data_IF_606232401054
#
_entry.id   IF_606232401054
#
_cell.length_a   1.000
_cell.length_b   1.000
_cell.length_c   1.000
_cell.angle_alpha   90.00
_cell.angle_beta   90.00
_cell.angle_gamma   90.00
#
_symmetry.space_group_name_H-M   'P 1'
#
loop_
_entity.id
_entity.type
_entity.pdbx_description
1 polymer ?
#
# COMPACT_ATOMS: atom_id res chain seq x y z
N UNK A 1 8.45 29.22 27.48
CA UNK A 1 8.39 27.53 27.23
C UNK A 1 7.29 27.61 26.36
N UNK A 2 7.63 26.60 25.28
CA UNK A 2 6.51 26.38 24.05
C UNK A 2 5.97 25.21 24.84
N UNK A 3 4.46 25.30 24.90
CA UNK A 3 3.58 24.10 25.72
C UNK A 3 2.94 23.62 24.23
N UNK A 4 3.48 22.73 23.29
CA UNK A 4 3.09 22.32 22.30
C UNK A 4 2.96 21.14 22.48
N UNK A 5 1.43 20.37 22.82
CA UNK A 5 1.14 19.31 22.66
C UNK A 5 2.38 18.50 21.41
N UNK A 6 2.68 17.32 22.11
CA UNK A 6 3.67 16.79 21.18
C UNK A 6 2.93 15.55 20.47
N UNK A 7 1.30 15.71 20.32
CA UNK A 7 0.96 14.60 19.89
C UNK A 7 0.16 15.46 18.43
N UNK A 8 0.14 16.55 18.02
CA UNK A 8 0.31 17.24 16.70
C UNK A 8 1.22 16.59 15.70
N UNK A 9 2.65 17.00 16.44
CA UNK A 9 3.61 16.75 15.66
C UNK A 9 3.94 15.16 14.61
N UNK A 10 3.57 14.66 15.25
CA UNK A 10 3.95 12.81 15.16
C UNK A 10 2.88 12.49 13.95
N UNK A 11 1.23 13.05 14.31
CA UNK A 11 0.34 12.85 13.44
C UNK A 11 0.61 13.03 11.71
N UNK A 12 1.15 14.51 11.58
CA UNK A 12 1.09 14.95 10.43
C UNK A 12 1.99 14.50 9.31
N UNK A 13 3.56 13.50 10.36
CA UNK A 13 3.98 13.01 9.17
C UNK A 13 4.01 11.40 8.88
N UNK A 14 2.62 10.70 9.59
CA UNK A 14 2.11 9.58 9.24
C UNK A 14 1.31 10.12 8.34
N UNK A 15 0.36 10.70 7.92
CA UNK A 15 -0.57 11.58 6.66
C UNK A 15 0.63 11.83 5.48
N UNK A 16 1.74 11.41 5.59
CA UNK A 16 2.74 11.64 4.27
C UNK A 16 1.76 11.49 3.10
N UNK A 17 1.63 12.65 2.39
CA UNK A 17 0.71 12.67 1.40
C UNK A 17 0.59 12.00 -0.04
N UNK A 18 -0.85 11.01 -0.16
CA UNK A 18 -1.10 10.31 -0.73
C UNK A 18 -0.40 11.51 -2.86
N UNK A 19 0.08 10.56 -3.06
CA UNK A 19 0.77 11.11 -3.95
C UNK A 19 0.18 11.95 -4.80
N UNK A 20 -0.08 12.71 -5.26
CA UNK A 20 -0.45 13.25 -6.29
C UNK A 20 -0.63 13.09 -8.12
N UNK A 21 -1.98 13.09 -8.60
CA UNK A 21 -2.19 12.50 -9.64
C UNK A 21 -0.68 12.50 -10.73
N UNK A 22 0.09 14.05 -10.58
CA UNK A 22 1.33 14.54 -10.90
C UNK A 22 2.13 13.53 -10.70
N UNK A 23 2.24 13.07 -9.72
CA UNK A 23 3.85 12.23 -8.88
C UNK A 23 3.14 10.65 -9.63
N UNK A 24 2.09 10.21 -9.99
CA UNK A 24 1.47 9.14 -9.64
C UNK A 24 1.78 8.99 -11.52
N UNK A 25 1.35 9.92 -12.62
CA UNK A 25 2.09 9.78 -14.11
C UNK A 25 3.51 9.54 -14.27
N UNK A 26 4.22 10.03 -13.31
CA UNK A 26 5.57 10.05 -13.32
C UNK A 26 5.95 8.72 -13.15
N UNK A 27 5.86 8.20 -12.20
CA UNK A 27 5.76 7.21 -11.70
C UNK A 27 5.79 6.02 -12.86
N UNK A 28 4.05 5.83 -13.09
CA UNK A 28 3.31 5.38 -14.10
C UNK A 28 4.28 5.28 -15.44
N UNK A 29 4.92 6.23 -15.99
CA UNK A 29 5.80 6.37 -16.87
C UNK A 29 6.94 5.80 -17.40
N UNK A 30 7.65 5.30 -15.86
CA UNK A 30 8.58 4.79 -15.85
C UNK A 30 8.42 3.28 -16.38
N UNK A 31 7.45 2.52 -16.34
CA UNK A 31 7.30 1.50 -17.08
C UNK A 31 7.26 1.50 -18.87
N UNK A 32 7.02 2.86 -19.28
CA UNK A 32 7.45 2.71 -20.59
C UNK A 32 8.38 2.88 -21.15
N UNK A 33 8.82 4.23 -20.42
CA UNK A 33 9.89 5.09 -20.90
C UNK A 33 10.94 4.31 -20.97
N UNK A 34 11.46 2.88 -19.91
CA UNK A 34 12.43 2.26 -19.68
C UNK A 34 12.97 1.14 -20.75
N UNK A 35 14.23 0.81 -21.42
CA UNK A 35 14.31 -0.10 -22.10
C UNK A 35 13.21 -1.49 -21.90
N UNK A 36 12.71 -1.58 -22.99
CA UNK A 36 11.46 -3.12 -23.37
C UNK A 36 12.36 -4.36 -22.31
N UNK A 37 13.04 -4.70 -21.52
CA UNK A 37 13.14 -5.49 -20.57
C UNK A 37 13.60 -5.31 -19.17
N UNK A 38 12.99 -3.61 -18.96
CA UNK A 38 13.05 -3.59 -17.51
C UNK A 38 11.77 -3.36 -16.89
N UNK A 39 12.10 -4.44 -15.86
CA UNK A 39 10.95 -4.61 -15.00
C UNK A 39 10.59 -3.68 -13.43
N UNK A 40 9.36 -3.14 -13.78
CA UNK A 40 8.84 -2.09 -12.41
C UNK A 40 7.64 -2.49 -11.31
N UNK A 41 8.79 -2.65 -10.48
CA UNK A 41 7.40 -3.04 -9.50
C UNK A 41 7.16 -1.93 -8.71
N UNK A 42 5.73 -1.49 -8.41
CA UNK A 42 5.37 -0.31 -7.99
C UNK A 42 4.34 -0.57 -5.73
N UNK A 43 4.97 -0.63 -4.85
CA UNK A 43 4.59 -0.62 -3.61
C UNK A 43 4.09 0.69 -2.81
N UNK A 44 2.80 0.54 -2.54
CA UNK A 44 2.49 1.47 -2.03
C UNK A 44 2.24 1.17 -0.29
N UNK A 45 2.60 1.90 0.68
CA UNK A 45 3.14 1.79 2.07
C UNK A 45 1.98 3.03 2.97
N UNK A 46 1.64 2.19 4.07
CA UNK A 46 0.69 3.27 4.50
C UNK A 46 1.78 3.22 6.25
N UNK A 47 1.93 4.05 6.74
CA UNK A 47 3.03 4.07 8.16
C UNK A 47 1.89 3.31 9.05
N UNK A 48 3.20 2.76 9.93
CA UNK A 48 2.17 1.68 10.81
C UNK A 48 1.91 0.84 10.26
N UNK A 49 1.51 0.29 9.28
CA UNK A 49 0.81 -0.57 8.94
C UNK A 49 1.21 -1.78 8.07
N UNK A 50 2.06 -1.37 7.03
CA UNK A 50 2.49 -2.18 6.04
C UNK A 50 1.98 -1.58 4.69
N UNK A 51 2.49 -2.28 3.49
CA UNK A 51 2.35 -2.84 2.02
C UNK A 51 1.23 -2.98 2.07
N UNK A 52 0.01 -2.23 1.27
CA UNK A 52 -1.24 -2.16 1.16
C UNK A 52 -1.38 -2.26 -0.36
N UNK A 53 -0.59 -2.38 -1.45
CA UNK A 53 -0.90 -2.41 -2.90
C UNK A 53 0.75 -2.69 -3.11
N UNK A 54 0.49 -4.09 -4.30
CA UNK A 54 2.20 -4.11 -4.86
C UNK A 54 1.57 -4.29 -6.61
N UNK A 55 2.23 -3.25 -7.37
CA UNK A 55 2.14 -3.75 -8.51
C UNK A 55 3.14 -4.08 -9.42
N UNK A 56 2.71 -5.56 -9.88
CA UNK A 56 4.39 -6.18 -10.24
C UNK A 56 4.60 -5.70 -11.81
N UNK A 57 5.41 -6.10 -12.50
CA UNK A 57 5.98 -5.63 -13.79
C UNK A 57 4.84 -6.02 -15.23
N UNK A 58 3.86 -6.80 -14.82
CA UNK A 58 2.47 -7.30 -15.72
C UNK A 58 1.57 -6.67 -15.45
N UNK A 59 2.01 -5.59 -14.94
CA UNK A 59 0.22 -4.53 -14.24
C UNK A 59 -0.51 -5.22 -13.00
N UNK A 60 -0.67 -6.37 -12.94
CA UNK A 60 -1.13 -7.08 -12.17
C UNK A 60 -1.10 -6.42 -10.46
N UNK A 61 -2.23 -5.87 -9.74
CA UNK A 61 -2.34 -5.39 -8.67
C UNK A 61 -2.64 -6.54 -7.47
N UNK A 62 -1.74 -6.46 -6.38
CA UNK A 62 -2.23 -7.51 -5.60
C UNK A 62 -2.34 -6.13 -4.27
N UNK A 63 -3.02 -6.51 -3.86
CA UNK A 63 -3.41 -5.70 -2.28
C UNK A 63 -3.79 -6.84 -1.08
N UNK A 64 -3.10 -5.82 -0.07
CA UNK A 64 -3.10 -6.30 1.19
C UNK A 64 -4.11 -5.89 1.88
N UNK A 65 -4.87 -6.55 3.39
CA UNK A 65 -5.45 -5.73 4.58
C UNK A 65 -4.45 -6.35 5.85
N UNK A 66 -4.88 -5.66 6.36
CA UNK A 66 -4.19 -5.92 8.19
C UNK A 66 -5.31 -5.42 9.27
N UNK A 67 -4.66 -6.35 9.99
CA UNK A 67 -5.81 -6.40 11.39
C UNK A 67 -5.32 -4.90 12.48
N UNK A 68 -5.65 -4.79 13.18
CA UNK A 68 -5.26 -3.30 14.33
C UNK A 68 -3.70 -4.17 15.40
N UNK A 69 -3.33 -4.71 14.69
CA UNK A 69 -1.85 -5.27 15.10
C UNK A 69 -1.25 -5.51 14.33
N UNK A 70 -1.31 -4.87 13.18
CA UNK A 70 -0.76 -4.57 11.73
C UNK A 70 -0.09 -5.72 11.54
N UNK A 71 -0.63 -6.87 11.30
CA UNK A 71 -0.54 -8.24 11.22
C UNK A 71 -1.79 -8.49 9.99
N UNK A 72 -0.78 -9.47 8.68
CA UNK A 72 -1.14 -8.91 7.59
C UNK A 72 -2.40 -10.48 7.10
N UNK A 73 -4.24 -9.77 7.09
CA UNK A 73 -5.55 -11.26 7.38
C UNK A 73 -5.16 -11.17 5.84
N UNK A 74 -5.28 -10.46 5.24
CA UNK A 74 -5.75 -11.06 3.67
C UNK A 74 -5.10 -10.66 2.49
N UNK A 75 -4.99 -11.17 1.49
CA UNK A 75 -4.11 -11.06 0.36
C UNK A 75 -5.14 -11.22 -0.75
N UNK A 76 -5.26 -9.93 -1.80
CA UNK A 76 -6.69 -10.17 -2.93
C UNK A 76 -5.90 -9.59 -4.62
N UNK A 77 -6.56 -9.59 -5.29
CA UNK A 77 -6.67 -8.76 -6.35
C UNK A 77 -8.37 -8.69 -6.51
N UNK A 78 -8.58 -7.52 -7.79
CA UNK A 78 -9.76 -6.94 -7.94
C UNK A 78 -10.32 -7.66 -9.09
N UNK A 79 -11.71 -8.66 -9.56
CA UNK A 79 -11.68 -8.44 -10.79
C UNK A 79 -12.64 -7.68 -11.22
N UNK A 80 -12.80 -7.56 -12.87
CA UNK A 80 -13.59 -6.70 -13.38
C UNK A 80 -14.63 -5.97 -12.82
N UNK A 81 -15.30 -6.25 -11.55
CA UNK A 81 -16.44 -5.81 -11.20
C UNK A 81 -16.22 -5.74 -10.09
N UNK A 82 -14.63 -5.22 -9.35
CA UNK A 82 -14.09 -4.88 -8.61
C UNK A 82 -14.37 -6.22 -6.89
N UNK A 83 -14.53 -7.11 -7.63
CA UNK A 83 -14.87 -8.15 -6.15
C UNK A 83 -13.63 -8.58 -5.69
N UNK A 84 -13.40 -8.82 -4.60
CA UNK A 84 -12.34 -9.44 -4.20
C UNK A 84 -12.13 -11.22 -4.18
N UNK A 85 -10.76 -11.37 -5.25
CA UNK A 85 -10.30 -12.53 -5.73
C UNK A 85 -9.50 -12.73 -4.85
N UNK A 86 -9.77 -13.92 -3.32
CA UNK A 86 -8.56 -13.79 -2.46
C UNK A 86 -7.44 -15.08 -3.25
N UNK A 87 -6.22 -14.66 -2.67
CA UNK A 87 -5.09 -14.90 -2.69
C UNK A 87 -4.33 -15.65 -1.48
N UNK A 88 -5.09 -15.13 0.00
CA UNK A 88 -4.36 -15.85 0.62
C UNK A 88 -5.24 -15.15 1.89
N UNK A 89 -5.72 -15.56 3.01
CA UNK A 89 -6.21 -15.21 4.19
C UNK A 89 -5.63 -15.85 4.99
N UNK A 90 -5.44 -15.21 6.48
CA UNK A 90 -4.91 -15.09 7.92
C UNK A 90 -6.03 -15.07 8.86
N UNK A 91 -6.33 -15.80 9.74
CA UNK A 91 -7.09 -16.19 10.47
C UNK A 91 -6.42 -16.08 11.86
N UNK A 92 -6.00 -14.66 13.14
CA UNK A 92 -5.48 -14.86 14.33
C UNK A 92 -6.85 -14.95 15.41
N UNK A 93 -6.44 -15.99 16.13
CA UNK A 93 -6.99 -16.30 17.62
C UNK A 93 -5.91 -16.12 18.74
N UNK A 94 -7.14 -15.14 19.23
CA UNK A 94 -6.29 -14.59 20.44
C UNK A 94 -6.44 -16.08 21.48
N UNK A 95 -5.38 -16.54 22.33
CA UNK A 95 -6.02 -17.52 22.84
C UNK A 95 -6.32 -17.18 23.99
N UNK A 96 -7.09 -18.11 24.58
CA UNK A 96 -8.49 -18.35 25.77
C UNK A 96 -7.18 -18.35 26.77
#
# INVERSE_FOLDING_TARGET
GYDGDIEDVFGDWASLAVPTEEIWDKINSLRERLPGNTRVTTYEYVPLQGVVSITDPNNVITKFEYDNYSRLTDSYYLDADARKVMLQQYIYHFGK
#
